data_IF_198108501064
#
_entry.id   IF_198108501064
#
_cell.length_a   1.000
_cell.length_b   1.000
_cell.length_c   1.000
_cell.angle_alpha   90.00
_cell.angle_beta   90.00
_cell.angle_gamma   90.00
#
_symmetry.space_group_name_H-M   'P 1'
#
loop_
_entity.id
_entity.type
_entity.pdbx_description
1 polymer ?
#
# COMPACT_ATOMS: atom_id res chain seq x y z
N UNK A 1 22.78 11.03 32.59
CA UNK A 1 22.68 11.68 31.47
C UNK A 1 23.08 11.22 30.47
N UNK A 2 22.81 10.38 29.54
CA UNK A 2 23.78 9.75 28.30
C UNK A 2 22.70 9.78 27.09
N UNK A 3 23.57 10.45 26.19
CA UNK A 3 23.01 10.69 25.26
C UNK A 3 22.96 10.38 24.08
N UNK A 4 21.99 9.29 24.05
CA UNK A 4 22.24 8.45 22.51
C UNK A 4 22.08 9.20 20.95
N UNK A 5 23.08 8.92 19.85
CA UNK A 5 22.94 8.88 18.90
C UNK A 5 22.48 8.81 18.05
N UNK A 6 21.52 8.95 16.82
CA UNK A 6 20.68 8.50 16.03
C UNK A 6 21.49 8.03 15.23
N UNK A 7 20.74 6.43 14.43
CA UNK A 7 21.34 5.80 13.55
C UNK A 7 20.19 6.16 11.97
N UNK A 8 21.59 6.49 11.01
CA UNK A 8 21.21 7.04 10.09
C UNK A 8 20.90 5.89 9.23
N UNK A 9 20.15 5.19 9.04
CA UNK A 9 19.86 3.95 7.91
C UNK A 9 19.17 4.44 6.57
N UNK A 10 19.92 5.41 5.97
CA UNK A 10 19.55 5.46 4.24
C UNK A 10 20.29 6.51 3.79
N UNK A 11 21.32 5.51 3.03
CA UNK A 11 22.64 5.81 2.32
C UNK A 11 21.85 5.26 0.86
N UNK A 12 21.94 5.74 0.17
CA UNK A 12 21.52 5.89 -1.47
C UNK A 12 23.25 4.81 -2.19
N UNK A 13 22.95 3.26 -2.28
CA UNK A 13 23.83 2.90 -3.49
C UNK A 13 23.74 2.85 -4.86
N UNK A 14 24.33 3.20 -5.81
CA UNK A 14 24.50 3.21 -7.15
C UNK A 14 25.59 2.79 -7.62
N UNK A 15 25.70 1.87 -8.26
CA UNK A 15 26.66 1.47 -9.35
C UNK A 15 26.00 0.42 -10.19
N UNK A 16 26.25 0.47 -11.81
CA UNK A 16 26.08 -0.66 -12.83
C UNK A 16 27.02 -1.41 -13.04
N UNK A 17 26.69 -2.30 -12.99
CA UNK A 17 27.10 -3.61 -14.73
C UNK A 17 27.60 -4.53 -14.28
N UNK A 18 26.62 -5.51 -15.11
CA UNK A 18 26.83 -6.95 -15.78
C UNK A 18 28.26 -7.11 -16.30
N UNK A 19 28.73 -8.46 -16.66
CA UNK A 19 28.63 -9.14 -18.36
C UNK A 19 28.60 -10.57 -17.48
N UNK A 20 28.28 -11.00 -18.83
CA UNK A 20 28.50 -12.82 -19.20
C UNK A 20 27.96 -13.11 -19.14
N UNK A 21 27.42 -14.43 -20.26
CA UNK A 21 26.88 -15.31 -20.51
C UNK A 21 27.95 -16.41 -21.13
N UNK A 22 27.93 -17.67 -19.95
CA UNK A 22 28.40 -18.66 -20.76
C UNK A 22 27.65 -20.04 -20.24
N UNK A 23 26.89 -20.90 -21.36
CA UNK A 23 26.29 -22.02 -21.40
C UNK A 23 27.39 -23.44 -21.15
N UNK A 24 26.49 -23.93 -20.12
CA UNK A 24 26.94 -25.59 -20.15
C UNK A 24 25.77 -26.20 -19.22
N UNK A 25 25.55 -27.32 -20.32
CA UNK A 25 24.65 -28.16 -19.93
C UNK A 25 24.92 -28.96 -18.74
N UNK A 26 23.79 -28.72 -17.50
CA UNK A 26 24.62 -29.13 -16.21
C UNK A 26 23.73 -30.09 -15.77
N UNK A 27 23.12 -31.24 -15.74
CA UNK A 27 22.38 -32.33 -14.85
C UNK A 27 21.32 -31.54 -13.74
N UNK A 28 20.42 -32.07 -14.32
CA UNK A 28 19.33 -32.38 -13.09
C UNK A 28 19.48 -32.11 -11.65
N UNK A 29 19.80 -30.95 -11.15
CA UNK A 29 20.35 -30.74 -9.72
C UNK A 29 19.58 -28.95 -9.32
N UNK A 30 19.52 -28.13 -10.26
CA UNK A 30 18.93 -27.11 -10.27
C UNK A 30 17.54 -26.53 -10.82
N UNK A 31 16.87 -27.27 -10.35
CA UNK A 31 15.16 -26.97 -10.70
C UNK A 31 14.25 -27.16 -8.74
N UNK A 32 15.57 -26.88 -7.56
CA UNK A 32 15.49 -26.53 -6.54
C UNK A 32 16.25 -25.25 -6.61
N UNK A 33 15.59 -23.99 -6.75
CA UNK A 33 15.64 -22.91 -6.42
C UNK A 33 14.38 -22.77 -5.56
N UNK A 34 15.38 -22.80 -3.93
CA UNK A 34 14.64 -23.34 -2.57
C UNK A 34 13.47 -21.32 -2.90
N UNK A 35 12.33 -21.51 -2.83
CA UNK A 35 11.11 -21.01 -3.05
C UNK A 35 11.69 -20.02 -1.43
N UNK A 36 12.19 -18.65 -1.83
CA UNK A 36 12.73 -18.39 -0.84
C UNK A 36 11.83 -17.27 0.36
N UNK A 37 10.38 -17.55 0.25
CA UNK A 37 9.45 -17.68 0.83
C UNK A 37 8.37 -18.62 0.65
N UNK A 38 8.81 -19.68 2.27
CA UNK A 38 7.96 -20.68 2.45
C UNK A 38 6.01 -20.16 2.41
N UNK A 39 5.63 -20.90 1.23
CA UNK A 39 4.05 -20.48 1.26
C UNK A 39 3.47 -21.11 2.38
N UNK A 40 2.04 -20.37 2.91
CA UNK A 40 0.95 -21.13 3.29
C UNK A 40 0.36 -21.52 2.71
N UNK A 41 0.16 -22.64 2.21
CA UNK A 41 -1.46 -22.80 1.50
C UNK A 41 -0.85 -23.07 -0.17
N UNK A 42 -2.45 -22.51 -0.92
CA UNK A 42 -1.88 -22.75 -2.26
C UNK A 42 -1.01 -21.73 -2.97
N UNK A 43 -0.46 -21.55 -4.05
CA UNK A 43 -0.04 -20.12 -4.57
C UNK A 43 -0.96 -19.17 -4.93
N UNK A 44 -2.02 -19.43 -4.88
CA UNK A 44 -3.22 -18.22 -5.30
C UNK A 44 -3.42 -17.78 -3.60
N UNK A 45 -3.27 -18.44 -2.10
CA UNK A 45 -3.38 -17.90 -1.10
C UNK A 45 -1.92 -16.25 -1.04
N UNK A 46 -0.48 -16.61 -1.76
CA UNK A 46 0.43 -15.43 -1.69
C UNK A 46 -0.33 -14.32 -2.29
N UNK A 47 -0.83 -14.09 -3.47
CA UNK A 47 -1.35 -12.90 -4.38
C UNK A 47 -2.25 -12.32 -2.96
N UNK A 48 -3.01 -12.97 -2.37
CA UNK A 48 -4.16 -12.34 -1.32
C UNK A 48 -3.65 -11.61 -0.46
N UNK A 49 -2.51 -12.51 0.24
CA UNK A 49 -1.32 -12.43 1.10
C UNK A 49 -1.04 -10.90 1.62
N UNK A 50 -1.08 -10.57 0.25
CA UNK A 50 -0.36 -9.46 0.09
C UNK A 50 -0.88 -8.29 1.15
N UNK A 51 -1.82 -8.07 1.16
CA UNK A 51 -3.22 -7.31 2.09
C UNK A 51 -2.70 -7.35 3.01
N UNK A 52 -1.71 -8.72 4.41
CA UNK A 52 -1.96 -8.52 5.18
C UNK A 52 -0.98 -8.20 6.16
N UNK A 53 0.11 -8.50 4.69
CA UNK A 53 1.88 -8.14 4.62
C UNK A 53 1.53 -6.20 4.61
N UNK A 54 0.89 -5.92 3.59
CA UNK A 54 0.52 -4.14 4.41
C UNK A 54 -0.27 -3.82 5.22
N UNK A 55 -0.69 -4.58 5.95
CA UNK A 55 -1.87 -3.91 6.78
C UNK A 55 -0.75 -3.95 8.10
N UNK A 56 0.78 -5.28 8.09
CA UNK A 56 1.23 -5.30 9.42
C UNK A 56 2.24 -3.96 9.30
N UNK A 57 2.56 -3.89 8.08
CA UNK A 57 3.68 -2.64 7.90
C UNK A 57 2.86 -1.37 8.34
N UNK A 58 1.91 -1.03 7.98
CA UNK A 58 0.86 0.38 8.06
C UNK A 58 0.78 0.41 9.42
N UNK A 59 0.47 -0.79 9.96
CA UNK A 59 0.02 -0.57 11.77
C UNK A 59 1.80 -0.44 12.84
N UNK A 60 2.61 -1.10 12.46
CA UNK A 60 3.58 -0.12 12.92
C UNK A 60 4.19 0.95 12.48
N UNK A 61 3.64 1.45 11.28
CA UNK A 61 3.44 2.87 11.23
C UNK A 61 2.62 4.00 12.51
N UNK A 62 1.70 3.45 12.22
CA UNK A 62 0.60 4.00 13.04
C UNK A 62 0.96 3.47 14.37
N UNK A 63 1.05 2.59 15.34
CA UNK A 63 0.64 2.16 16.97
C UNK A 63 1.95 2.80 16.80
N UNK A 64 3.58 2.75 15.95
CA UNK A 64 4.67 3.42 16.29
C UNK A 64 4.60 5.17 16.23
N UNK A 65 3.31 5.47 16.54
CA UNK A 65 3.30 6.94 16.55
C UNK A 65 4.60 7.78 15.37
N UNK A 66 4.56 7.43 14.07
CA UNK A 66 5.64 7.30 13.24
C UNK A 66 4.96 9.28 12.71
N UNK A 67 3.72 9.03 12.22
CA UNK A 67 2.70 9.89 12.09
C UNK A 67 3.04 11.37 12.52
N UNK A 68 3.00 10.94 13.58
CA UNK A 68 3.09 11.85 15.20
C UNK A 68 4.12 13.17 15.33
N UNK A 69 5.42 12.05 14.57
CA UNK A 69 6.83 12.38 15.01
C UNK A 69 7.19 12.96 13.50
N UNK A 70 5.95 12.77 12.37
CA UNK A 70 6.57 13.09 11.31
C UNK A 70 5.30 14.07 10.16
N UNK A 71 3.95 14.45 10.60
CA UNK A 71 3.02 15.28 10.78
C UNK A 71 2.80 15.20 8.87
N UNK A 72 3.86 15.33 8.09
CA UNK A 72 3.86 15.91 7.05
C UNK A 72 4.07 14.43 5.79
N UNK A 73 4.84 13.37 6.72
CA UNK A 73 5.12 12.49 5.97
C UNK A 73 3.77 11.02 5.38
N UNK A 74 3.84 11.07 4.23
CA UNK A 74 2.88 10.61 3.17
C UNK A 74 4.03 8.94 2.96
N UNK A 75 2.60 7.78 2.80
CA UNK A 75 2.79 6.94 2.17
C UNK A 75 2.03 6.14 1.66
N UNK A 76 2.15 5.91 0.06
CA UNK A 76 1.73 5.18 -0.66
C UNK A 76 1.59 3.31 -0.76
N UNK A 77 0.40 3.21 -0.27
CA UNK A 77 0.18 1.78 -0.32
C UNK A 77 -0.23 0.97 -1.92
N UNK A 78 0.77 0.73 -2.47
CA UNK A 78 0.98 0.32 -3.94
C UNK A 78 0.32 -0.79 -4.27
N UNK A 79 -0.49 -1.43 -5.33
CA UNK A 79 -0.95 -2.57 -5.56
C UNK A 79 -1.30 -3.59 -4.49
N UNK A 80 -2.27 -3.00 -3.73
CA UNK A 80 -2.68 -3.37 -2.42
C UNK A 80 -4.48 -3.32 -1.76
N UNK A 81 -4.64 -3.27 -2.99
CA UNK A 81 -6.34 -2.48 -3.03
C UNK A 81 -6.97 -1.92 -1.95
N UNK A 82 -7.88 -1.02 -1.48
CA UNK A 82 -8.35 -0.08 -0.80
C UNK A 82 -9.35 -0.50 0.04
N UNK A 83 -10.30 -1.56 -0.26
CA UNK A 83 -11.95 -2.03 0.33
C UNK A 83 -11.49 -2.12 1.74
N UNK A 84 -10.39 -3.17 1.86
CA UNK A 84 -9.84 -3.79 3.50
C UNK A 84 -9.89 -2.71 4.42
N UNK A 85 -9.46 -1.35 3.95
CA UNK A 85 -9.38 -0.33 4.93
C UNK A 85 -10.57 0.40 5.71
N UNK A 86 -11.63 0.23 5.31
CA UNK A 86 -12.46 1.04 6.30
C UNK A 86 -12.93 -0.39 7.69
N UNK A 87 -12.90 -1.41 7.67
CA UNK A 87 -12.60 -2.28 8.40
C UNK A 87 -11.58 -2.52 9.29
N UNK A 88 -10.68 -2.40 8.38
CA UNK A 88 -9.29 -2.10 9.17
C UNK A 88 -9.11 -1.14 10.15
N UNK A 89 -9.25 -0.38 9.92
CA UNK A 89 -9.29 1.36 10.49
C UNK A 89 -10.32 0.76 11.73
N UNK A 90 -11.02 0.82 11.30
CA UNK A 90 -12.46 0.19 12.54
C UNK A 90 -11.67 -1.15 13.91
N UNK A 91 -10.98 -2.43 12.83
CA UNK A 91 -10.58 -2.87 14.04
C UNK A 91 -8.89 -2.16 14.53
N UNK A 92 -8.61 -1.31 14.10
CA UNK A 92 -7.26 -0.58 15.05
C UNK A 92 -7.95 0.47 15.66
N UNK A 93 -8.43 1.09 15.48
CA UNK A 93 -9.27 2.01 17.07
C UNK A 93 -9.75 1.04 17.88
N UNK A 94 -10.84 -0.01 17.76
CA UNK A 94 -11.41 -1.27 18.94
C UNK A 94 -9.88 -1.67 19.38
N UNK A 95 -8.91 -1.82 19.01
CA UNK A 95 -8.06 -2.76 19.92
C UNK A 95 -7.13 -1.50 20.46
N UNK A 96 -6.81 -0.24 20.08
CA UNK A 96 -6.44 0.73 20.59
C UNK A 96 -6.99 0.97 21.85
N UNK A 97 -8.15 1.05 22.09
CA UNK A 97 -9.05 1.72 23.11
C UNK A 97 -9.17 0.80 24.23
N UNK A 98 -8.91 -0.57 23.63
CA UNK A 98 -8.68 -1.45 24.75
C UNK A 98 -7.43 -1.98 25.64
N UNK A 99 -6.89 -1.80 24.69
CA UNK A 99 -5.35 -2.60 24.90
C UNK A 99 -4.08 -1.44 24.84
N UNK A 100 -4.26 -0.37 24.58
CA UNK A 100 -3.27 0.44 24.43
C UNK A 100 -2.31 0.24 25.67
N UNK A 101 -2.77 0.31 27.15
CA UNK A 101 -1.79 0.46 28.11
C UNK A 101 -1.06 -0.87 28.13
N UNK A 102 -1.12 -2.14 27.26
CA UNK A 102 -0.49 -3.46 27.18
C UNK A 102 0.59 -3.11 26.58
N UNK A 103 1.24 -2.10 25.85
CA UNK A 103 2.53 -1.70 25.36
C UNK A 103 2.54 -0.86 23.95
N UNK A 104 1.74 -0.16 23.52
CA UNK A 104 1.93 0.62 23.05
C UNK A 104 2.00 1.71 23.05
N UNK A 105 2.29 2.54 22.00
CA UNK A 105 2.45 4.60 22.32
C UNK A 105 1.59 4.68 23.35
N UNK A 106 1.25 5.68 23.38
CA UNK A 106 0.09 6.45 23.75
C UNK A 106 -0.05 7.37 22.77
N UNK A 107 -1.28 7.44 21.68
CA UNK A 107 -1.13 8.08 20.60
C UNK A 107 -2.15 9.71 20.93
N UNK A 108 -2.60 10.29 20.18
CA UNK A 108 -2.65 11.97 20.87
C UNK A 108 -4.62 12.00 19.88
N UNK A 109 -4.57 11.16 18.86
CA UNK A 109 -5.45 11.03 18.27
C UNK A 109 -6.11 9.19 17.99
N UNK A 110 -7.41 8.83 17.16
CA UNK A 110 -7.42 7.56 17.05
C UNK A 110 -6.18 6.97 15.62
N UNK A 111 -5.37 5.85 16.24
CA UNK A 111 -5.19 4.90 14.99
C UNK A 111 -5.93 5.37 13.63
N UNK A 112 -7.16 5.36 13.46
CA UNK A 112 -7.60 5.47 12.29
C UNK A 112 -7.47 6.93 11.36
N UNK A 113 -7.51 7.83 12.30
CA UNK A 113 -7.11 9.11 12.29
C UNK A 113 -6.13 9.48 11.24
N UNK A 114 -4.91 8.89 11.98
CA UNK A 114 -3.57 8.63 11.14
C UNK A 114 -3.25 7.99 10.09
N UNK A 115 -4.22 6.93 9.64
CA UNK A 115 -4.38 6.21 8.49
C UNK A 115 -5.07 6.76 7.35
N UNK A 116 -5.97 7.61 7.68
CA UNK A 116 -7.15 8.08 6.76
C UNK A 116 -6.35 9.23 6.31
N UNK A 117 -5.10 9.97 6.80
CA UNK A 117 -4.46 11.17 6.81
C UNK A 117 -3.33 11.14 6.10
N UNK A 118 -2.82 10.17 6.50
CA UNK A 118 -1.06 9.74 5.99
C UNK A 118 -1.19 8.90 4.77
N UNK A 119 -2.28 7.89 4.54
CA UNK A 119 -1.75 6.89 3.86
C UNK A 119 -2.97 6.89 2.52
N UNK A 120 -1.96 7.39 1.64
CA UNK A 120 -2.57 6.58 -0.09
C UNK A 120 -2.46 5.10 -0.02
N UNK A 121 -3.98 5.10 -0.68
CA UNK A 121 -4.16 3.09 -1.25
C UNK A 121 -3.96 3.09 -2.76
N UNK A 122 -3.63 3.01 -3.30
CA UNK A 122 -3.77 2.44 -4.56
C UNK A 122 -4.84 1.25 -5.06
N UNK A 123 -5.65 0.93 -6.20
CA UNK A 123 -6.07 0.12 -6.33
C UNK A 123 -6.75 0.23 -8.20
N UNK A 124 -6.73 -1.30 -8.63
CA UNK A 124 -7.53 -1.59 -9.75
C UNK A 124 -8.64 -2.03 -10.44
N UNK A 125 -8.94 -3.07 -10.05
CA UNK A 125 -10.47 -3.76 -9.90
C UNK A 125 -11.47 -4.22 -9.24
N UNK A 126 -10.69 -3.10 -7.28
CA UNK A 126 -11.56 -3.63 -6.39
C UNK A 126 -12.67 -2.70 -6.23
N UNK A 127 -13.72 -3.48 -6.79
CA UNK A 127 -15.37 -3.08 -6.84
C UNK A 127 -15.60 -2.49 -5.89
N UNK A 128 -15.35 -3.27 -4.66
CA UNK A 128 -15.95 -2.51 -3.41
C UNK A 128 -15.38 -1.53 -3.30
N UNK A 129 -13.72 -1.02 -3.15
CA UNK A 129 -13.32 0.74 -3.19
C UNK A 129 -14.23 1.19 -3.62
N UNK A 130 -14.34 1.15 -5.25
CA UNK A 130 -15.50 2.26 -5.58
C UNK A 130 -16.58 2.42 -4.74
N UNK A 131 -17.04 1.47 -4.27
CA UNK A 131 -18.72 1.67 -3.59
C UNK A 131 -18.57 2.02 -1.83
N UNK A 132 -17.56 2.29 -1.45
CA UNK A 132 -17.06 2.92 -0.08
C UNK A 132 -16.04 3.79 -0.12
N UNK A 133 -15.89 4.88 -0.79
CA UNK A 133 -15.21 5.98 -0.92
C UNK A 133 -15.38 7.08 0.11
N UNK A 134 -16.76 6.96 0.63
CA UNK A 134 -17.09 7.67 1.24
C UNK A 134 -16.76 7.11 3.14
N UNK A 135 -16.52 5.72 3.25
CA UNK A 135 -16.21 4.95 4.20
C UNK A 135 -14.68 5.56 4.51
N UNK A 136 -13.97 5.39 3.28
CA UNK A 136 -12.46 5.73 2.49
C UNK A 136 -12.36 7.42 3.45
N UNK A 137 -11.28 7.48 2.89
CA UNK A 137 -11.01 9.16 2.37
C UNK A 137 -10.55 9.00 1.13
N UNK A 138 -11.65 10.13 0.15
CA UNK A 138 -11.41 9.89 -1.26
C UNK A 138 -9.94 10.65 -1.45
N UNK A 139 -9.44 11.42 -0.43
CA UNK A 139 -8.38 12.16 -0.99
C UNK A 139 -7.59 11.62 -0.85
N UNK A 140 -7.57 10.38 -1.00
CA UNK A 140 -6.21 9.42 -0.40
C UNK A 140 -6.03 7.98 -1.03
N UNK A 141 -7.15 8.30 -2.47
CA UNK A 141 -6.88 7.05 -3.11
C UNK A 141 -6.65 7.38 -4.12
N UNK A 142 -6.01 6.49 -5.01
CA UNK A 142 -5.56 6.78 -6.36
C UNK A 142 -6.12 5.16 -6.87
N UNK A 143 -6.56 5.27 -8.06
CA UNK A 143 -6.43 4.05 -9.07
C UNK A 143 -5.65 3.96 -10.09
N UNK A 144 -5.30 2.86 -9.95
CA UNK A 144 -3.94 2.08 -11.00
C UNK A 144 -4.32 1.25 -12.01
N UNK A 145 -3.97 1.14 -13.41
CA UNK A 145 -4.00 0.20 -14.24
C UNK A 145 -3.29 -1.39 -13.59
N UNK A 146 -1.41 -0.84 -13.21
CA UNK A 146 -1.24 -1.87 -13.17
C UNK A 146 -0.08 -2.69 -14.00
N UNK A 147 -0.22 -1.84 -15.32
CA UNK A 147 0.58 -2.36 -16.29
C UNK A 147 2.28 -2.52 -16.13
N UNK A 148 2.77 -3.66 -16.25
CA UNK A 148 2.18 -4.49 -17.61
C UNK A 148 1.78 -6.11 -16.98
N UNK A 149 1.59 -6.01 -15.55
CA UNK A 149 1.26 -7.32 -14.58
C UNK A 149 0.05 -7.94 -15.29
N UNK A 150 0.14 -9.34 -14.56
CA UNK A 150 -0.71 -10.02 -15.10
C UNK A 150 -2.35 -9.74 -14.62
N UNK A 151 -2.38 -8.82 -13.11
CA UNK A 151 -3.12 -8.70 -12.88
C UNK A 151 -3.94 -7.51 -13.34
N UNK A 152 -3.30 -6.72 -14.47
CA UNK A 152 -3.61 -5.37 -14.48
C UNK A 152 -4.65 -5.40 -15.36
N UNK A 153 -5.74 -3.81 -15.38
CA UNK A 153 -6.86 -3.56 -16.27
C UNK A 153 -6.76 -3.34 -17.33
N UNK A 154 -5.29 -3.31 -17.95
CA UNK A 154 -5.20 -2.98 -19.70
C UNK A 154 -5.05 -3.98 -19.99
N UNK A 155 -5.94 -4.39 -21.50
CA UNK A 155 -6.57 -2.66 -21.80
C UNK A 155 -7.75 -2.39 -22.12
N UNK A 156 -8.49 -2.77 -20.84
CA UNK A 156 -10.42 -2.93 -20.73
C UNK A 156 -10.01 -1.69 -19.62
N UNK A 157 -8.86 -0.98 -19.18
CA UNK A 157 -9.19 -0.01 -18.27
C UNK A 157 -10.28 0.68 -18.49
N UNK A 158 -10.51 1.27 -19.62
CA UNK A 158 -11.69 2.67 -20.01
C UNK A 158 -13.20 1.89 -19.70
N UNK A 159 -13.21 0.93 -19.83
CA UNK A 159 -14.65 0.02 -19.88
C UNK A 159 -14.45 -0.53 -18.59
N UNK A 160 -14.04 -0.77 -17.97
CA UNK A 160 -13.93 -0.90 -16.65
C UNK A 160 -13.79 0.24 -15.21
N UNK A 161 -13.58 1.42 -15.59
CA UNK A 161 -13.61 2.60 -15.27
C UNK A 161 -14.83 3.13 -15.66
N UNK A 162 -15.63 3.19 -16.59
CA UNK A 162 -16.77 3.61 -16.96
C UNK A 162 -18.17 2.95 -16.53
N UNK A 163 -17.91 1.59 -15.91
CA UNK A 163 -19.07 0.68 -15.30
C UNK A 163 -18.48 0.96 -13.35
N UNK A 164 -17.54 0.86 -13.18
CA UNK A 164 -17.35 1.10 -11.63
C UNK A 164 -17.32 2.51 -11.00
N UNK A 165 -17.20 3.37 -11.84
CA UNK A 165 -16.82 4.81 -11.69
C UNK A 165 -18.13 5.30 -11.63
N UNK A 166 -19.12 4.97 -12.32
CA UNK A 166 -20.10 5.03 -12.88
C UNK A 166 -21.50 5.84 -11.70
N UNK A 167 -21.08 5.79 -10.75
CA UNK A 167 -21.58 5.92 -9.30
C UNK A 167 -21.25 7.23 -8.52
N UNK A 168 -20.09 7.46 -8.74
CA UNK A 168 -19.24 8.60 -8.33
C UNK A 168 -19.71 9.81 -8.80
N UNK A 169 -19.87 10.97 -8.02
CA UNK A 169 -19.74 12.30 -8.64
C UNK A 169 -18.59 12.58 -9.17
N UNK A 170 -18.42 13.91 -10.26
CA UNK A 170 -17.84 14.79 -11.18
C UNK A 170 -16.19 14.64 -9.95
N UNK A 171 -16.43 15.31 -8.71
CA UNK A 171 -15.74 15.85 -7.97
C UNK A 171 -14.51 14.26 -7.18
N UNK A 172 -15.71 13.27 -6.85
CA UNK A 172 -15.01 12.34 -6.34
C UNK A 172 -13.96 11.71 -7.52
N UNK A 173 -14.70 11.14 -8.49
CA UNK A 173 -13.90 10.85 -9.69
C UNK A 173 -13.13 11.46 -9.82
N UNK A 174 -12.08 12.89 -10.48
CA UNK A 174 -11.66 13.54 -10.58
C UNK A 174 -10.56 13.45 -9.45
N UNK A 175 -10.81 13.45 -7.86
CA UNK A 175 -9.92 13.49 -6.99
C UNK A 175 -9.31 11.59 -7.11
N UNK A 176 -9.95 10.45 -7.11
CA UNK A 176 -9.42 9.26 -7.19
C UNK A 176 -8.84 9.04 -8.92
N UNK A 177 -9.45 9.46 -9.48
CA UNK A 177 -8.59 8.97 -10.87
C UNK A 177 -7.50 9.90 -11.39
N UNK A 178 -7.34 10.97 -10.85
CA UNK A 178 -6.16 12.36 -11.46
C UNK A 178 -5.56 12.90 -9.73
N UNK A 179 -6.62 13.68 -9.40
CA UNK A 179 -5.82 15.55 -9.22
C UNK A 179 -4.89 14.52 -7.57
N UNK A 180 -5.55 12.83 -7.02
CA UNK A 180 -4.43 12.87 -5.49
C UNK A 180 -3.22 12.71 -6.43
N UNK A 181 -3.10 11.95 -7.60
CA UNK A 181 -2.03 11.39 -7.86
C UNK A 181 -0.92 12.35 -8.25
N UNK A 182 -1.74 13.93 -9.20
CA UNK A 182 -1.32 14.91 -9.69
C UNK A 182 -0.54 16.12 -8.40
N UNK A 183 -1.48 15.83 -7.53
CA UNK A 183 -1.22 16.63 -6.28
C UNK A 183 0.28 16.11 -5.63
N UNK A 184 -0.37 14.76 -5.24
CA UNK A 184 0.95 13.90 -4.03
C UNK A 184 2.37 14.10 -5.01
N UNK A 185 2.27 14.13 -6.16
CA UNK A 185 3.85 13.94 -7.11
C UNK A 185 4.43 15.06 -7.82
N UNK A 186 3.52 16.24 -8.06
CA UNK A 186 3.39 17.51 -8.16
C UNK A 186 3.85 17.68 -9.70
N UNK A 187 2.85 16.56 -10.35
CA UNK A 187 2.46 16.81 -12.02
C UNK A 187 1.60 17.80 -12.46
N UNK A 188 2.46 18.41 -13.26
CA UNK A 188 1.38 19.58 -13.74
C UNK A 188 0.91 19.40 -14.95
N UNK A 189 -0.32 20.04 -14.85
CA UNK A 189 -1.04 19.90 -16.38
C UNK A 189 -1.22 18.29 -16.43
N UNK A 190 -2.61 17.78 -16.07
CA UNK A 190 -3.57 17.12 -17.29
C UNK A 190 -4.42 16.99 -17.91
#
# INVERSE_FOLDING_TARGET
>A
MRTRRPSSVWRRSSSRRTPGAAGSRGSGAEAEAQDAFPKRGPIMNFAVGIIRSNQDLLAMLVYGGVFERHPRLRVVCVEADASWAPHWMHRMDHYYERHRYMRTLELARLPSEYFREHVYLTFQDDWPAFRMTALLNPRRLMWANDFPHSDSTWPWSRELLARHAAHLSEAERDLVLHDNAAELYGVEGA
#
